data_IF_637530826992
#
_entry.id   IF_637530826992
#
_cell.length_a   1.000
_cell.length_b   1.000
_cell.length_c   1.000
_cell.angle_alpha   90.00
_cell.angle_beta   90.00
_cell.angle_gamma   90.00
#
_symmetry.space_group_name_H-M   'P 1'
#
loop_
_entity.id
_entity.type
_entity.pdbx_description
1 polymer ?
#
# COMPACT_ATOMS: atom_id res chain seq x y z
N UNK A 1 28.32 12.54 5.56
CA UNK A 1 26.80 11.85 5.96
C UNK A 1 26.86 10.40 5.14
N UNK A 2 27.06 9.35 5.48
CA UNK A 2 27.54 8.22 4.46
C UNK A 2 26.37 7.06 4.53
N UNK A 3 25.66 6.93 3.67
CA UNK A 3 24.57 6.20 3.74
C UNK A 3 25.56 4.50 2.66
N UNK A 4 25.41 4.10 3.51
CA UNK A 4 26.13 2.30 3.37
C UNK A 4 24.99 1.94 2.16
N UNK A 5 25.54 1.15 1.12
CA UNK A 5 24.47 1.24 0.12
C UNK A 5 23.81 0.00 0.11
N UNK A 6 22.28 0.54 -0.32
CA UNK A 6 21.23 -0.18 -0.02
C UNK A 6 21.29 -0.40 -1.56
N UNK A 7 20.72 -1.93 -1.82
CA UNK A 7 20.83 -2.68 -3.13
C UNK A 7 19.05 -1.93 -4.03
N UNK A 8 19.77 -1.04 -4.98
CA UNK A 8 18.61 -0.33 -6.07
C UNK A 8 18.64 -0.92 -6.75
N UNK A 9 17.45 -1.10 -7.84
CA UNK A 9 17.46 -1.53 -9.30
C UNK A 9 17.09 -0.51 -9.88
N UNK A 10 18.23 -0.02 -10.85
CA UNK A 10 17.38 0.82 -11.48
C UNK A 10 16.98 0.18 -13.15
N UNK A 11 15.33 0.89 -13.22
CA UNK A 11 15.13 0.18 -14.40
C UNK A 11 15.42 1.86 -15.46
N UNK A 12 15.41 1.16 -16.48
CA UNK A 12 16.32 2.02 -17.47
C UNK A 12 14.47 2.77 -17.83
N UNK A 13 14.58 4.24 -18.42
CA UNK A 13 13.78 4.98 -18.61
C UNK A 13 12.47 4.49 -19.34
N UNK A 14 11.52 4.59 -19.71
CA UNK A 14 10.34 3.96 -20.67
C UNK A 14 9.13 4.78 -20.44
N UNK A 15 8.46 4.97 -22.11
CA UNK A 15 7.13 6.11 -21.37
C UNK A 15 6.25 5.29 -20.96
N UNK A 16 5.91 3.79 -20.83
CA UNK A 16 5.03 3.50 -20.00
C UNK A 16 5.24 3.47 -18.40
N UNK A 17 5.96 4.26 -18.05
CA UNK A 17 6.58 5.23 -16.72
C UNK A 17 5.92 6.28 -16.65
N UNK A 18 5.72 7.14 -17.47
CA UNK A 18 5.44 8.64 -17.55
C UNK A 18 3.96 8.91 -16.91
N UNK A 19 3.85 9.75 -16.45
CA UNK A 19 2.54 10.08 -16.19
C UNK A 19 1.99 11.02 -17.21
N UNK A 20 1.10 10.46 -17.51
CA UNK A 20 0.64 11.17 -18.70
C UNK A 20 -0.63 11.38 -18.29
N UNK A 21 -1.62 11.06 -17.75
CA UNK A 21 -3.11 11.32 -17.34
C UNK A 21 -3.45 10.83 -15.47
N UNK A 22 -3.15 9.57 -15.20
CA UNK A 22 -3.92 8.91 -13.90
C UNK A 22 -2.23 7.84 -14.05
N UNK A 23 -1.91 7.20 -12.86
CA UNK A 23 -1.02 6.22 -12.76
C UNK A 23 -1.78 5.32 -11.46
N UNK A 24 -1.22 3.90 -11.01
CA UNK A 24 -1.29 3.20 -10.52
C UNK A 24 0.43 2.63 -10.08
N UNK A 25 0.42 2.44 -8.64
CA UNK A 25 2.22 1.73 -8.74
C UNK A 25 1.79 1.08 -7.55
N UNK A 26 2.17 0.20 -7.90
CA UNK A 26 1.61 -1.25 -6.94
C UNK A 26 3.01 -1.87 -6.53
N UNK A 27 3.65 -2.46 -5.12
CA UNK A 27 4.58 -2.65 -4.52
C UNK A 27 4.06 -4.04 -3.46
N UNK A 28 4.93 -5.01 -3.43
CA UNK A 28 4.82 -6.00 -2.15
C UNK A 28 6.20 -5.70 -1.61
N UNK A 29 5.76 -4.66 0.02
CA UNK A 29 6.93 -4.76 0.63
C UNK A 29 7.02 -5.26 1.97
N UNK A 30 8.16 -5.89 2.42
CA UNK A 30 8.32 -6.12 3.85
C UNK A 30 9.69 -5.05 4.94
N UNK A 31 9.19 -3.98 5.34
CA UNK A 31 10.24 -2.79 6.03
C UNK A 31 10.95 -4.21 6.71
N UNK A 32 12.21 -3.71 6.94
CA UNK A 32 12.97 -4.26 7.89
C UNK A 32 12.95 -3.32 8.94
N UNK A 33 12.85 -1.82 8.48
CA UNK A 33 12.94 -0.81 9.34
C UNK A 33 12.09 0.09 9.24
N UNK A 34 10.99 0.68 9.69
CA UNK A 34 10.25 1.95 9.85
C UNK A 34 10.85 3.19 11.11
N UNK A 35 9.79 4.51 10.28
CA UNK A 35 10.33 5.76 10.95
C UNK A 35 10.92 6.46 9.74
N UNK A 36 10.86 8.08 10.13
CA UNK A 36 11.14 8.98 8.89
C UNK A 36 10.44 8.66 7.55
N UNK A 37 11.03 9.18 6.53
CA UNK A 37 10.57 9.15 5.27
C UNK A 37 11.52 7.64 4.17
N UNK A 38 11.20 6.59 4.40
CA UNK A 38 11.64 5.68 3.08
C UNK A 38 10.95 5.34 1.58
N UNK A 39 12.04 5.63 0.66
CA UNK A 39 11.59 5.56 -0.51
C UNK A 39 11.49 4.11 -1.00
N UNK A 40 10.15 3.73 -1.59
CA UNK A 40 10.15 2.28 -2.31
C UNK A 40 10.66 2.59 -3.65
N UNK A 41 10.10 3.42 -4.58
CA UNK A 41 10.72 3.55 -5.94
C UNK A 41 10.67 4.78 -6.31
N UNK A 42 11.57 5.79 -6.76
CA UNK A 42 11.30 6.95 -7.12
C UNK A 42 11.22 7.21 -8.72
N UNK A 43 10.25 7.58 -9.06
CA UNK A 43 10.51 8.37 -10.98
C UNK A 43 10.67 10.17 -10.22
N UNK A 44 11.87 10.27 -10.40
CA UNK A 44 12.37 11.37 -10.31
C UNK A 44 11.46 12.85 -10.53
N UNK A 45 10.99 13.51 -9.92
CA UNK A 45 10.19 15.23 -10.05
C UNK A 45 8.91 14.43 -10.40
N UNK A 46 8.64 13.63 -10.03
CA UNK A 46 6.74 12.88 -10.73
C UNK A 46 6.44 11.80 -9.61
N UNK A 47 6.85 10.71 -9.16
CA UNK A 47 5.79 10.10 -8.06
C UNK A 47 6.89 9.18 -7.63
N UNK A 48 6.45 8.96 -6.16
CA UNK A 48 7.12 8.48 -5.42
C UNK A 48 6.57 7.45 -3.97
N UNK A 49 6.25 6.09 -4.40
CA UNK A 49 5.80 5.54 -3.37
C UNK A 49 6.75 5.77 -2.12
N UNK A 50 6.50 5.54 -0.88
CA UNK A 50 7.05 5.45 0.35
C UNK A 50 6.41 4.74 1.87
N UNK A 51 7.51 4.90 2.50
CA UNK A 51 7.08 4.84 4.25
C UNK A 51 6.98 5.59 4.30
N UNK A 52 5.90 6.50 5.41
CA UNK A 52 6.11 7.86 6.00
C UNK A 52 5.72 7.35 7.57
N UNK A 53 7.04 7.26 8.24
CA UNK A 53 6.66 7.14 10.45
C UNK A 53 6.85 5.12 9.50
N UNK A 54 5.17 4.99 9.97
CA UNK A 54 4.77 3.89 10.18
C UNK A 54 3.90 3.35 9.17
N UNK A 55 3.22 3.99 8.13
CA UNK A 55 2.28 4.05 7.19
C UNK A 55 2.90 4.19 5.82
N UNK A 56 2.37 2.89 4.52
CA UNK A 56 2.22 3.52 3.27
C UNK A 56 2.14 4.54 2.93
N UNK A 57 2.66 5.48 2.06
CA UNK A 57 2.31 7.02 1.39
C UNK A 57 2.74 6.94 0.23
N UNK A 58 2.20 7.77 -0.76
CA UNK A 58 2.00 7.83 -2.00
C UNK A 58 2.25 9.43 -2.51
N UNK A 59 3.90 9.70 -2.76
CA UNK A 59 4.01 11.60 -2.97
C UNK A 59 3.81 11.53 -4.92
N UNK A 60 2.91 12.63 -5.29
CA UNK A 60 3.03 13.30 -7.07
C UNK A 60 3.44 14.22 -6.78
N UNK A 61 4.21 14.53 -7.95
CA UNK A 61 4.45 15.67 -8.53
C UNK A 61 3.72 15.79 -10.06
N UNK A 62 2.95 16.29 -9.92
CA UNK A 62 1.90 16.63 -11.67
C UNK A 62 2.70 17.44 -11.94
N UNK A 63 2.64 17.70 -12.82
CA UNK A 63 4.08 17.83 -14.19
C UNK A 63 4.88 19.22 -13.81
N UNK A 64 4.50 19.93 -12.67
CA UNK A 64 5.17 20.87 -12.70
C UNK A 64 6.35 21.02 -11.00
N UNK A 65 6.80 19.98 -11.06
CA UNK A 65 7.30 19.87 -9.35
C UNK A 65 7.05 20.46 -8.72
N UNK A 66 5.85 20.50 -8.59
CA UNK A 66 5.32 20.82 -7.21
C UNK A 66 4.07 19.45 -6.41
N UNK A 67 4.97 19.97 -5.39
CA UNK A 67 4.30 18.34 -4.86
C UNK A 67 3.44 18.50 -4.11
N UNK A 68 2.38 17.82 -4.10
CA UNK A 68 1.13 17.61 -3.62
C UNK A 68 1.22 16.88 -2.31
N UNK A 69 0.63 17.19 -0.98
CA UNK A 69 0.44 16.54 0.29
C UNK A 69 0.60 14.99 -0.40
N UNK A 70 1.09 14.37 0.00
CA UNK A 70 1.21 12.71 0.03
C UNK A 70 -0.28 12.05 0.54
N UNK A 71 -1.00 11.22 0.03
CA UNK A 71 -1.80 10.10 0.14
C UNK A 71 -0.74 9.43 1.56
N UNK A 72 -1.55 8.73 2.70
CA UNK A 72 -1.00 8.28 3.30
C UNK A 72 -2.60 6.71 4.02
N UNK A 73 -1.71 5.87 4.19
CA UNK A 73 -2.67 4.80 4.28
C UNK A 73 -2.89 4.43 5.63
N UNK A 74 -4.04 4.50 6.05
CA UNK A 74 -4.50 4.12 7.55
C UNK A 74 -4.01 3.14 8.66
N UNK A 75 -3.10 2.43 7.72
CA UNK A 75 -2.38 0.78 8.15
C UNK A 75 -1.24 1.35 9.48
N UNK A 76 -1.58 0.80 10.05
CA UNK A 76 0.10 1.00 11.04
C UNK A 76 1.21 -0.54 10.92
N UNK A 77 1.94 -0.22 9.52
CA UNK A 77 2.75 -1.35 9.27
C UNK A 77 3.62 -2.05 10.22
N UNK A 78 4.32 -2.73 10.49
CA UNK A 78 5.19 -3.47 11.08
C UNK A 78 6.63 -4.26 10.39
N UNK A 79 7.63 -4.51 10.92
CA UNK A 79 8.69 -4.68 10.39
C UNK A 79 8.32 -6.54 9.94
N UNK A 80 9.54 -7.22 9.53
CA UNK A 80 9.35 -8.37 9.05
C UNK A 80 7.59 -8.60 8.48
N UNK A 81 6.99 -8.19 8.27
CA UNK A 81 5.61 -8.61 7.86
C UNK A 81 5.47 -8.77 6.32
N UNK A 82 4.86 -9.16 5.27
CA UNK A 82 4.46 -8.61 4.08
C UNK A 82 3.18 -7.70 3.94
N UNK A 83 3.52 -6.89 3.12
CA UNK A 83 2.53 -5.72 2.69
C UNK A 83 1.97 -5.95 1.22
N UNK A 84 0.72 -5.59 0.75
CA UNK A 84 1.17 -4.58 -0.36
C UNK A 84 0.31 -3.85 -0.96
N UNK A 85 0.47 -3.08 -1.48
CA UNK A 85 0.47 -0.99 -1.19
C UNK A 85 0.24 -1.01 -3.06
N UNK A 86 -0.77 0.05 -2.75
CA UNK A 86 -0.76 0.58 -4.32
C UNK A 86 -1.20 2.44 -4.25
N UNK A 87 -0.20 2.77 -4.86
CA UNK A 87 -0.50 4.44 -4.68
C UNK A 87 -1.45 4.55 -6.08
N UNK A 88 -2.23 5.11 -6.03
CA UNK A 88 -2.79 5.47 -6.87
C UNK A 88 -3.24 7.10 -7.46
N UNK A 89 -3.13 7.76 -8.61
CA UNK A 89 -3.58 9.66 -9.00
C UNK A 89 -4.59 9.03 -10.39
N UNK A 90 -5.47 9.91 -10.51
CA UNK A 90 -6.40 10.14 -11.62
C UNK A 90 -5.96 11.23 -12.35
N UNK A 91 -5.40 12.15 -11.60
CA UNK A 91 -5.31 13.47 -12.56
C UNK A 91 -5.21 14.69 -11.82
N UNK A 92 -6.34 14.34 -10.68
CA UNK A 92 -6.93 15.31 -9.72
C UNK A 92 -6.39 15.19 -8.55
N UNK A 93 -6.50 13.42 -7.65
CA UNK A 93 -6.90 13.26 -6.53
C UNK A 93 -6.09 12.02 -6.34
N UNK A 94 -4.96 11.82 -5.43
CA UNK A 94 -4.03 10.96 -4.91
C UNK A 94 -4.87 10.13 -3.78
N UNK A 95 -4.53 8.58 -4.20
CA UNK A 95 -5.11 7.59 -3.19
C UNK A 95 -4.25 6.65 -2.70
N UNK A 96 -4.19 6.09 -1.22
CA UNK A 96 -3.36 4.85 -1.17
C UNK A 96 -4.60 3.81 -0.59
N UNK A 97 -3.80 2.43 -0.84
CA UNK A 97 -4.52 1.32 -0.29
C UNK A 97 -3.67 0.50 0.09
N UNK A 98 -3.63 0.65 1.38
CA UNK A 98 -2.95 -0.38 2.16
C UNK A 98 -3.41 -1.59 2.95
N UNK A 99 -4.94 -2.20 2.47
CA UNK A 99 -5.70 -2.95 3.03
C UNK A 99 -6.85 -3.30 2.05
N UNK A 100 -6.61 -4.41 2.05
CA UNK A 100 -7.83 -4.95 0.66
C UNK A 100 -8.25 -6.21 1.46
N UNK A 101 -9.60 -6.48 1.55
CA UNK A 101 -10.66 -7.67 1.76
C UNK A 101 -11.85 -8.28 0.61
N UNK A 102 -12.16 -9.24 1.11
CA UNK A 102 -12.70 -9.11 -0.46
C UNK A 102 -13.82 -9.86 1.15
N UNK A 103 -15.42 -9.80 0.53
CA UNK A 103 -16.20 -10.94 1.31
C UNK A 103 -17.50 -11.66 0.56
N UNK A 104 -17.72 -12.46 0.99
CA UNK A 104 -19.10 -13.28 0.06
C UNK A 104 -19.93 -13.26 0.66
N UNK A 105 -20.22 -12.30 1.30
CA UNK A 105 -21.49 -11.72 2.04
C UNK A 105 -21.59 -9.78 1.73
N UNK A 106 -22.43 -9.12 1.44
CA UNK A 106 -23.30 -7.84 1.57
C UNK A 106 -22.83 -7.38 2.93
N UNK A 107 -21.97 -6.74 3.05
CA UNK A 107 -21.94 -5.44 4.44
C UNK A 107 -22.54 -4.47 4.64
N UNK A 108 -22.91 -4.65 6.07
CA UNK A 108 -23.98 -3.18 5.98
C UNK A 108 -23.02 -1.64 6.41
N UNK A 109 -24.12 -1.30 6.09
CA UNK A 109 -22.92 0.44 6.43
C UNK A 109 -22.56 0.30 7.84
N UNK A 110 -23.08 -0.47 8.57
CA UNK A 110 -21.63 0.09 10.32
C UNK A 110 -20.47 -0.96 10.09
N UNK A 111 -20.74 -2.01 10.00
CA UNK A 111 -20.12 -2.98 9.25
C UNK A 111 -18.70 -2.08 8.49
N UNK A 112 -19.71 -1.50 7.44
CA UNK A 112 -18.20 -0.61 6.66
C UNK A 112 -18.25 0.40 6.97
N UNK A 113 -18.54 1.24 7.96
CA UNK A 113 -17.97 2.50 8.64
C UNK A 113 -17.11 1.82 10.08
N UNK A 114 -17.64 0.26 10.69
CA UNK A 114 -16.12 -0.08 11.37
C UNK A 114 -15.33 -0.45 11.12
N UNK A 115 -15.08 -1.42 9.91
CA UNK A 115 -14.26 -1.65 8.98
C UNK A 115 -13.13 -0.20 8.84
N UNK A 116 -13.60 0.79 8.01
CA UNK A 116 -13.17 2.05 7.86
C UNK A 116 -12.18 2.96 9.05
N UNK A 117 -12.71 2.60 10.50
CA UNK A 117 -13.04 3.39 11.53
C UNK A 117 -11.67 2.56 12.17
N UNK A 118 -11.84 1.46 12.46
CA UNK A 118 -10.92 0.04 13.02
C UNK A 118 -9.88 -0.64 12.34
N UNK A 119 -9.65 -0.72 10.98
CA UNK A 119 -8.82 -1.40 10.05
C UNK A 119 -9.76 -2.40 10.15
N UNK A 120 -9.08 -3.35 9.07
CA UNK A 120 -9.20 -4.76 8.80
C UNK A 120 -8.46 -5.62 10.09
N UNK A 121 -7.76 -5.06 11.25
CA UNK A 121 -7.43 -5.37 12.23
C UNK A 121 -8.70 -6.13 13.27
N UNK A 122 -9.84 -5.43 12.75
CA UNK A 122 -10.86 -5.91 13.82
C UNK A 122 -11.63 -6.75 13.47
N UNK A 123 -11.24 -7.48 12.07
CA UNK A 123 -12.00 -9.04 11.53
C UNK A 123 -11.16 -9.75 12.21
N UNK A 124 -10.03 -9.46 12.30
CA UNK A 124 -9.21 -10.95 13.21
C UNK A 124 -9.07 -10.68 14.29
N UNK A 125 -10.19 -10.61 15.34
CA UNK A 125 -10.43 -10.19 16.64
C UNK A 125 -11.58 -11.66 16.74
N UNK A 126 -11.29 -12.66 15.94
CA UNK A 126 -12.16 -13.71 15.96
C UNK A 126 -11.90 -14.76 17.48
N UNK A 127 -12.48 -14.36 18.30
CA UNK A 127 -12.90 -15.19 19.23
C UNK A 127 -12.98 -16.77 19.43
N UNK A 128 -11.87 -17.38 19.53
CA UNK A 128 -12.06 -18.87 19.40
C UNK A 128 -12.99 -19.61 20.09
N UNK A 129 -14.27 -19.14 19.87
CA UNK A 129 -15.23 -20.19 20.14
C UNK A 129 -15.71 -21.35 18.74
N UNK A 130 -14.57 -22.09 18.41
CA UNK A 130 -14.64 -23.35 17.72
C UNK A 130 -14.62 -23.30 16.07
N UNK A 131 -14.37 -22.08 15.65
CA UNK A 131 -13.98 -22.12 14.30
C UNK A 131 -12.56 -22.32 13.73
N UNK A 132 -12.80 -23.65 12.76
CA UNK A 132 -11.47 -24.23 12.06
C UNK A 132 -9.69 -23.50 12.00
N UNK A 133 -9.25 -23.71 12.35
CA UNK A 133 -7.95 -22.93 11.37
C UNK A 133 -7.84 -23.23 9.93
N UNK A 134 -7.47 -22.24 9.62
CA UNK A 134 -7.23 -22.70 7.94
C UNK A 134 -6.89 -23.78 7.34
N UNK A 135 -7.97 -24.20 6.07
CA UNK A 135 -7.54 -25.31 5.44
C UNK A 135 -7.58 -25.11 4.09
N UNK A 136 -6.18 -25.60 3.53
CA UNK A 136 -5.96 -24.53 2.15
C UNK A 136 -7.21 -26.25 1.51
N UNK A 137 -8.34 -26.00 0.78
CA UNK A 137 -8.45 -26.68 -0.04
C UNK A 137 -8.27 -26.98 -1.70
N UNK A 138 -7.36 -27.95 -2.14
CA UNK A 138 -7.00 -28.61 -3.37
C UNK A 138 -8.19 -28.55 -4.29
N UNK A 139 -8.20 -27.74 -5.37
CA UNK A 139 -8.84 -28.11 -6.71
C UNK A 139 -8.26 -29.43 -7.10
N UNK A 140 -9.47 -30.03 -7.31
CA UNK A 140 -8.97 -31.17 -8.33
C UNK A 140 -10.16 -30.99 -9.39
N UNK A 141 -9.07 -30.59 -10.57
CA UNK A 141 -9.31 -31.20 -11.81
C UNK A 141 -9.99 -32.05 -12.43
N UNK A 142 -11.07 -31.94 -12.61
CA UNK A 142 -11.53 -33.63 -13.51
C UNK A 142 -10.87 -33.59 -14.98
#
# INVERSE_FOLDING_TARGET
MGRKGGDYITVPDSDVLDLEDAITVMARIKPEELGGLRMILKKEAVYEPALIGDKAGFYIANPSENWKNPAKGSTSLKTGKWYHIAGTFDGETIGVMDEVAIFDKALSEDEIRSLMTKGLASLMDVEPEGKLSLTWGEIKLR
#
